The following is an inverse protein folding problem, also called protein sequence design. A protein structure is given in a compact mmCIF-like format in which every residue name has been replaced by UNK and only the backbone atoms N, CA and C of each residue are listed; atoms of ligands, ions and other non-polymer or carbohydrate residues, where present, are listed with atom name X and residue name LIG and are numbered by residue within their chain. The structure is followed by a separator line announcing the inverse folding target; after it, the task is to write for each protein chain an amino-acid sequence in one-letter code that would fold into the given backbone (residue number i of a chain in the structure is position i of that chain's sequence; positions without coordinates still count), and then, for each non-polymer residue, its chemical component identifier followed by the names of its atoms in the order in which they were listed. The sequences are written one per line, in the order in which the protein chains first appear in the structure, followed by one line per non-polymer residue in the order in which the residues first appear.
data_IF_462899564750
#
_entry.id   IF_462899564750
#
_cell.length_a   1.000
_cell.length_b   1.000
_cell.length_c   1.000
_cell.angle_alpha   90.00
_cell.angle_beta   90.00
_cell.angle_gamma   90.00
#
_symmetry.space_group_name_H-M   'P 1'
#
loop_
_entity.id
_entity.type
_entity.pdbx_description
1 polymer ?
#
# COMPACT_ATOMS: atom_id res chain seq x y z
N UNK A 1 19.89 54.67 5.42
CA UNK A 1 19.51 55.02 3.93
C UNK A 1 20.09 53.52 3.39
N UNK A 2 19.37 53.26 2.42
CA UNK A 2 19.79 52.72 1.02
C UNK A 2 18.53 51.93 0.31
N UNK A 3 18.22 51.89 -0.44
CA UNK A 3 17.23 51.85 -1.51
C UNK A 3 18.21 50.27 -2.26
N UNK A 4 17.41 49.65 -3.30
CA UNK A 4 16.68 49.51 -4.19
C UNK A 4 16.89 48.21 -4.72
N UNK A 5 15.07 47.45 -5.17
CA UNK A 5 15.16 46.50 -5.40
C UNK A 5 15.59 45.18 -6.07
N UNK A 6 15.25 44.12 -5.72
CA UNK A 6 14.99 43.10 -7.37
C UNK A 6 13.88 41.90 -6.42
N UNK A 7 13.43 41.51 -7.49
CA UNK A 7 11.65 41.06 -8.19
C UNK A 7 11.59 39.62 -7.23
N UNK A 8 10.19 39.06 -6.51
CA UNK A 8 10.48 37.63 -7.02
C UNK A 8 8.81 37.53 -7.21
N UNK A 9 8.40 36.46 -8.62
CA UNK A 9 7.63 36.13 -8.99
C UNK A 9 7.35 34.72 -8.31
N UNK A 10 6.22 34.52 -8.05
CA UNK A 10 4.86 33.64 -8.03
C UNK A 10 3.89 33.60 -7.05
N UNK A 11 2.64 34.24 -7.32
CA UNK A 11 1.02 34.04 -6.92
C UNK A 11 0.40 33.34 -7.56
N UNK A 12 -0.09 31.90 -6.75
CA UNK A 12 -0.96 31.01 -7.47
C UNK A 12 -2.38 31.43 -6.79
N UNK A 13 -2.98 32.37 -8.02
CA UNK A 13 -4.63 32.87 -6.98
C UNK A 13 -5.59 31.78 -7.53
N UNK A 14 -6.01 31.05 -6.75
CA UNK A 14 -7.47 30.13 -6.89
C UNK A 14 -8.82 30.80 -7.72
N UNK A 15 -8.86 31.16 -8.82
CA UNK A 15 -10.53 31.45 -8.66
C UNK A 15 -11.61 30.31 -9.23
N UNK A 16 -12.34 30.12 -8.68
CA UNK A 16 -13.33 29.47 -8.79
C UNK A 16 -14.38 29.97 -10.07
N UNK A 17 -14.64 29.25 -11.32
CA UNK A 17 -16.31 29.62 -11.86
C UNK A 17 -16.60 28.65 -12.54
N UNK A 18 -18.02 28.35 -11.94
CA UNK A 18 -18.88 27.69 -12.41
C UNK A 18 -19.58 27.39 -14.00
N UNK A 19 -19.96 26.36 -14.40
CA UNK A 19 -20.61 26.40 -15.49
C UNK A 19 -20.54 26.90 -16.93
N UNK A 20 -21.64 26.67 -18.07
CA UNK A 20 -21.95 24.67 -18.32
C UNK A 20 -21.91 24.30 -19.35
N UNK A 21 -22.72 23.10 -19.39
CA UNK A 21 -22.35 21.93 -20.71
C UNK A 21 -22.71 22.57 -22.21
N UNK A 22 -22.20 21.98 -23.39
CA UNK A 22 -22.14 21.65 -24.18
C UNK A 22 -21.41 20.52 -24.90
N UNK A 23 -22.03 19.39 -25.89
CA UNK A 23 -21.51 18.65 -26.73
C UNK A 23 -20.85 19.27 -27.99
N UNK A 24 -19.42 18.64 -28.50
CA UNK A 24 -19.36 17.74 -29.49
C UNK A 24 -17.91 17.11 -29.69
N UNK A 25 -17.39 15.90 -30.24
CA UNK A 25 -16.58 15.74 -31.27
C UNK A 25 -15.08 15.78 -30.70
N UNK A 26 -14.19 15.13 -31.31
CA UNK A 26 -12.93 14.53 -30.97
C UNK A 26 -12.07 15.09 -32.74
N UNK A 27 -10.62 15.64 -32.36
CA UNK A 27 -9.93 15.03 -33.05
C UNK A 27 -8.37 15.50 -32.02
N UNK A 28 -6.73 15.42 -32.14
CA UNK A 28 -5.96 15.80 -32.29
C UNK A 28 -4.70 14.72 -32.17
N UNK A 29 -4.35 13.98 -32.67
CA UNK A 29 -3.20 14.55 -33.56
C UNK A 29 -2.10 14.75 -32.30
N UNK A 30 -0.83 13.63 -32.37
CA UNK A 30 0.32 13.85 -31.57
C UNK A 30 1.46 13.45 -32.29
N UNK A 31 2.78 14.47 -32.41
CA UNK A 31 4.03 14.32 -33.07
C UNK A 31 4.81 14.61 -32.34
N UNK A 32 5.65 13.18 -32.26
CA UNK A 32 7.34 13.40 -32.18
C UNK A 32 7.68 13.50 -30.50
N UNK A 33 9.06 12.83 -30.15
CA UNK A 33 10.18 11.75 -30.77
C UNK A 33 10.85 11.21 -29.92
N UNK A 34 11.47 9.85 -29.92
CA UNK A 34 12.11 9.88 -29.03
C UNK A 34 13.39 8.75 -29.79
N UNK A 35 14.71 8.72 -29.51
CA UNK A 35 15.53 8.72 -30.80
C UNK A 35 16.41 7.20 -29.81
N UNK A 36 16.38 5.82 -31.23
CA UNK A 36 17.44 5.27 -31.17
C UNK A 36 19.05 4.95 -30.66
N UNK A 37 19.25 3.79 -29.99
CA UNK A 37 19.69 2.65 -30.83
C UNK A 37 20.71 1.45 -29.86
N UNK A 38 21.31 0.80 -30.21
CA UNK A 38 20.97 -0.75 -30.77
C UNK A 38 21.08 -1.59 -29.71
N UNK A 39 20.96 -2.90 -30.39
CA UNK A 39 21.87 -4.28 -30.09
C UNK A 39 21.65 -5.10 -31.44
N UNK A 40 22.73 -5.13 -32.46
CA UNK A 40 23.89 -5.79 -32.88
C UNK A 40 24.08 -7.25 -32.24
N UNK A 41 23.32 -8.66 -32.98
CA UNK A 41 24.20 -9.87 -33.13
C UNK A 41 23.48 -10.98 -34.27
N UNK A 42 24.39 -10.84 -34.70
CA UNK A 42 24.65 -12.51 -35.55
C UNK A 42 23.63 -12.45 -36.77
N UNK A 43 24.33 -12.31 -37.92
CA UNK A 43 23.81 -13.21 -39.31
C UNK A 43 24.23 -14.42 -39.07
N UNK A 44 23.58 -15.36 -40.09
CA UNK A 44 23.93 -16.22 -40.85
C UNK A 44 22.96 -17.19 -42.03
N UNK A 45 23.37 -16.53 -43.07
CA UNK A 45 23.07 -17.46 -44.25
C UNK A 45 22.44 -19.10 -44.30
N UNK A 46 21.99 -19.13 -46.09
CA UNK A 46 22.51 -19.95 -46.73
C UNK A 46 21.40 -19.89 -47.86
N UNK A 47 21.76 -19.76 -49.40
CA UNK A 47 21.06 -20.39 -50.52
C UNK A 47 21.01 -21.63 -51.63
N UNK A 48 19.55 -21.70 -51.84
CA UNK A 48 19.69 -22.54 -52.90
C UNK A 48 18.64 -23.14 -53.72
N UNK A 49 17.95 -22.97 -54.58
CA UNK A 49 17.55 -23.60 -55.69
C UNK A 49 16.12 -25.03 -55.92
N UNK A 50 15.59 -24.09 -56.80
CA UNK A 50 14.54 -24.82 -57.60
C UNK A 50 13.60 -26.26 -57.63
N UNK A 51 12.35 -26.38 -58.10
CA UNK A 51 11.81 -26.69 -59.07
C UNK A 51 10.48 -27.59 -59.15
N UNK A 52 9.14 -27.30 -59.49
CA UNK A 52 8.43 -28.03 -59.89
C UNK A 52 6.84 -28.77 -58.96
N UNK A 53 5.80 -28.22 -59.47
CA UNK A 53 4.55 -29.12 -60.04
C UNK A 53 3.63 -28.58 -59.09
N UNK A 54 2.32 -29.22 -59.54
CA UNK A 54 0.84 -28.58 -59.10
C UNK A 54 0.27 -29.93 -57.54
N UNK A 55 -0.37 -29.17 -56.53
CA UNK A 55 -1.28 -30.23 -55.83
C UNK A 55 -1.88 -29.22 -55.01
N UNK A 56 -3.21 -28.80 -55.56
CA UNK A 56 -4.65 -28.33 -54.20
C UNK A 56 -4.22 -28.79 -52.89
N UNK A 57 -4.21 -27.71 -51.73
CA UNK A 57 -4.91 -27.90 -50.65
C UNK A 57 -5.24 -26.75 -50.09
N UNK A 58 -6.42 -27.10 -49.48
CA UNK A 58 -7.47 -25.68 -48.62
C UNK A 58 -6.59 -25.34 -47.44
N UNK A 59 -5.69 -24.17 -47.71
CA UNK A 59 -5.51 -23.55 -46.45
C UNK A 59 -6.15 -22.74 -45.87
N UNK A 60 -6.91 -23.26 -44.55
CA UNK A 60 -7.29 -22.26 -43.50
C UNK A 60 -6.56 -21.37 -42.83
N UNK A 61 -6.31 -20.21 -42.98
CA UNK A 61 -5.38 -19.33 -42.26
C UNK A 61 -5.93 -19.16 -40.51
N UNK A 62 -4.48 -19.55 -40.28
CA UNK A 62 -5.12 -20.18 -38.60
C UNK A 62 -3.70 -19.29 -38.16
N UNK A 63 -3.79 -17.75 -38.14
CA UNK A 63 -2.79 -17.37 -37.33
C UNK A 63 -3.09 -18.06 -35.99
N UNK A 64 -1.54 -17.94 -35.50
CA UNK A 64 -0.85 -18.60 -34.06
C UNK A 64 -0.25 -17.26 -33.38
N UNK A 65 -0.27 -17.33 -32.34
CA UNK A 65 0.54 -16.36 -31.39
C UNK A 65 0.29 -16.67 -30.30
N UNK A 66 1.81 -16.72 -29.42
CA UNK A 66 2.06 -16.62 -28.14
C UNK A 66 1.52 -15.91 -27.28
N UNK A 67 0.67 -16.07 -26.36
CA UNK A 67 0.40 -15.41 -24.72
C UNK A 67 1.61 -16.03 -23.95
N UNK A 68 2.19 -15.03 -23.57
CA UNK A 68 3.34 -15.67 -22.48
C UNK A 68 3.89 -17.09 -22.39
N UNK A 69 4.20 -17.58 -24.17
CA UNK A 69 4.99 -18.53 -24.68
C UNK A 69 4.54 -19.68 -24.59
N UNK A 70 3.33 -19.98 -24.31
CA UNK A 70 2.24 -20.82 -24.75
C UNK A 70 1.41 -19.98 -26.34
N UNK A 71 1.44 -21.27 -27.56
CA UNK A 71 0.78 -21.37 -28.48
C UNK A 71 -0.89 -21.49 -28.25
N UNK A 72 -1.38 -20.34 -28.95
CA UNK A 72 -2.87 -20.38 -29.15
C UNK A 72 -3.68 -20.20 -30.43
N UNK A 73 -4.16 -20.63 -30.84
CA UNK A 73 -5.14 -20.19 -32.08
C UNK A 73 -6.19 -20.02 -31.87
N UNK A 74 -6.51 -18.85 -32.65
CA UNK A 74 -7.98 -17.76 -32.73
C UNK A 74 -8.31 -17.98 -34.25
N UNK A 75 -9.24 -19.06 -34.42
CA UNK A 75 -9.74 -19.91 -36.22
C UNK A 75 -10.92 -18.31 -35.98
N UNK A 76 -10.88 -17.33 -36.80
CA UNK A 76 -11.73 -16.36 -37.55
C UNK A 76 -12.46 -17.00 -38.34
N UNK A 77 -13.48 -16.65 -38.52
CA UNK A 77 -14.62 -17.19 -39.72
C UNK A 77 -14.37 -16.42 -40.82
N UNK A 78 -13.73 -16.86 -41.65
CA UNK A 78 -13.76 -15.77 -42.87
C UNK A 78 -15.51 -15.31 -43.69
N UNK A 79 -15.48 -13.94 -43.79
CA UNK A 79 -17.26 -13.43 -44.40
C UNK A 79 -17.02 -13.47 -46.16
N UNK A 80 -17.60 -14.37 -46.26
CA UNK A 80 -17.59 -14.80 -47.81
C UNK A 80 -19.00 -15.00 -48.53
N UNK A 81 -20.06 -14.46 -47.66
CA UNK A 81 -20.87 -14.62 -49.33
C UNK A 81 -22.26 -13.81 -48.99
N UNK A 82 -22.38 -12.26 -49.12
CA UNK A 82 -24.11 -11.42 -48.62
C UNK A 82 -24.56 -12.40 -49.55
N UNK A 83 -25.56 -13.27 -48.99
CA UNK A 83 -27.12 -13.22 -49.70
C UNK A 83 -27.86 -12.36 -48.56
N UNK A 84 -28.47 -11.34 -49.22
CA UNK A 84 -29.65 -10.59 -48.62
C UNK A 84 -30.67 -11.24 -48.05
N UNK A 85 -30.09 -11.29 -46.42
CA UNK A 85 -31.47 -11.40 -45.49
C UNK A 85 -31.91 -9.74 -44.87
N UNK A 86 -32.72 -9.28 -44.77
CA UNK A 86 -33.25 -7.88 -44.10
C UNK A 86 -33.75 -8.75 -42.61
N UNK A 87 -33.95 -7.85 -41.68
CA UNK A 87 -34.41 -7.79 -40.59
C UNK A 87 -35.27 -8.78 -39.97
N UNK A 88 -34.57 -10.12 -39.30
CA UNK A 88 -35.36 -10.57 -38.88
C UNK A 88 -34.82 -12.03 -37.72
N UNK A 89 -34.24 -11.59 -36.76
CA UNK A 89 -33.75 -12.01 -35.28
C UNK A 89 -35.10 -13.08 -34.96
N UNK A 90 -35.68 -13.90 -35.75
CA UNK A 90 -36.06 -15.20 -35.43
C UNK A 90 -35.07 -16.35 -35.03
N UNK A 91 -34.62 -16.03 -33.74
CA UNK A 91 -34.62 -17.39 -33.29
C UNK A 91 -35.95 -18.30 -33.12
N UNK A 92 -36.17 -19.43 -33.76
CA UNK A 92 -37.32 -20.46 -32.67
C UNK A 92 -37.55 -20.14 -31.31
N UNK A 93 -38.89 -20.21 -31.25
CA UNK A 93 -39.05 -19.91 -29.84
C UNK A 93 -38.31 -21.01 -28.90
N UNK A 94 -38.81 -21.71 -29.23
CA UNK A 94 -37.67 -22.74 -28.19
C UNK A 94 -36.46 -23.27 -27.93
N UNK A 95 -35.37 -22.13 -28.95
CA UNK A 95 -34.40 -22.53 -28.94
C UNK A 95 -33.85 -21.51 -28.36
N UNK A 96 -34.26 -20.02 -27.95
CA UNK A 96 -33.88 -18.72 -27.68
C UNK A 96 -34.74 -19.08 -25.85
N UNK A 97 -36.02 -19.75 -26.07
CA UNK A 97 -36.19 -20.67 -24.21
C UNK A 97 -35.33 -21.15 -23.91
N UNK A 98 -34.61 -22.21 -24.64
CA UNK A 98 -33.82 -22.99 -23.74
C UNK A 98 -32.66 -22.26 -23.57
N UNK A 99 -31.64 -21.15 -23.86
CA UNK A 99 -30.65 -20.50 -24.25
C UNK A 99 -31.49 -19.68 -22.74
N UNK A 100 -31.60 -18.84 -22.55
CA UNK A 100 -32.79 -18.33 -21.68
C UNK A 100 -32.60 -18.66 -20.61
N UNK A 101 -32.85 -20.26 -20.30
CA UNK A 101 -33.33 -20.72 -18.97
C UNK A 101 -31.95 -21.48 -18.70
N UNK A 102 -30.89 -21.81 -19.31
CA UNK A 102 -29.35 -22.11 -18.60
C UNK A 102 -28.80 -20.92 -18.41
N UNK A 103 -29.20 -19.66 -18.65
CA UNK A 103 -28.81 -18.21 -18.68
C UNK A 103 -29.31 -18.22 -17.12
N UNK A 104 -30.75 -17.83 -16.95
CA UNK A 104 -31.29 -17.97 -15.44
C UNK A 104 -30.60 -18.85 -15.17
N UNK A 105 -30.41 -20.38 -15.01
CA UNK A 105 -29.83 -21.43 -14.39
C UNK A 105 -28.21 -20.82 -13.78
N UNK A 106 -27.85 -20.73 -14.71
CA UNK A 106 -26.03 -20.35 -14.09
C UNK A 106 -26.34 -18.54 -13.52
N UNK A 107 -27.02 -17.83 -13.68
CA UNK A 107 -27.48 -16.60 -12.61
C UNK A 107 -27.71 -17.09 -11.56
N UNK A 108 -28.53 -18.43 -11.49
CA UNK A 108 -28.72 -18.62 -10.29
C UNK A 108 -27.95 -19.39 -9.28
N UNK A 109 -27.15 -20.17 -10.27
CA UNK A 109 -25.96 -20.91 -9.10
C UNK A 109 -24.75 -19.54 -8.80
N UNK A 110 -24.53 -18.40 -9.54
CA UNK A 110 -23.62 -17.73 -9.26
C UNK A 110 -24.32 -17.04 -7.69
N UNK A 111 -25.32 -16.52 -7.81
CA UNK A 111 -26.40 -15.77 -6.58
C UNK A 111 -26.25 -16.63 -5.58
N UNK A 112 -26.72 -17.98 -5.65
CA UNK A 112 -26.61 -18.70 -4.58
C UNK A 112 -24.69 -19.38 -3.85
N UNK A 113 -23.79 -19.34 -4.58
CA UNK A 113 -22.43 -19.30 -4.19
C UNK A 113 -22.29 -18.24 -3.78
N UNK A 114 -22.79 -16.54 -4.17
CA UNK A 114 -21.53 -15.59 -3.22
C UNK A 114 -22.73 -15.50 -2.14
N UNK A 115 -23.75 -15.68 -1.86
CA UNK A 115 -24.47 -15.46 -0.98
C UNK A 115 -24.30 -16.54 0.43
N UNK A 116 -23.69 -17.90 0.23
CA UNK A 116 -23.69 -18.56 0.93
C UNK A 116 -22.76 -18.29 2.26
N UNK A 117 -23.45 -18.75 3.94
CA UNK A 117 -22.53 -18.64 4.86
C UNK A 117 -21.66 -19.21 5.04
N UNK A 118 -19.99 -19.09 5.25
CA UNK A 118 -18.72 -19.70 5.48
C UNK A 118 -19.23 -21.48 6.63
N UNK A 119 -19.81 -21.83 6.88
CA UNK A 119 -20.21 -22.89 6.96
C UNK A 119 -20.99 -24.04 6.36
N UNK A 120 -21.61 -23.30 5.23
CA UNK A 120 -21.89 -24.32 3.95
C UNK A 120 -20.76 -23.88 2.87
N UNK A 121 -20.20 -22.81 2.67
CA UNK A 121 -19.38 -22.54 1.87
C UNK A 121 -17.93 -23.40 2.21
N UNK A 122 -17.78 -23.33 3.38
CA UNK A 122 -16.32 -23.98 3.16
C UNK A 122 -16.30 -24.53 4.64
N UNK A 123 -17.09 -25.81 5.15
CA UNK A 123 -17.22 -25.75 6.30
C UNK A 123 -16.19 -26.88 6.92
N UNK A 124 -15.03 -26.84 6.32
CA UNK A 124 -13.29 -27.16 7.03
C UNK A 124 -12.79 -25.98 7.27
N UNK A 125 -12.75 -25.05 6.81
CA UNK A 125 -12.43 -23.77 7.50
C UNK A 125 -13.29 -23.23 8.79
N UNK A 126 -14.27 -23.37 8.70
CA UNK A 126 -15.31 -23.14 9.17
C UNK A 126 -15.29 -23.56 10.56
N UNK A 127 -14.72 -25.09 10.82
CA UNK A 127 -14.50 -25.62 11.99
C UNK A 127 -12.83 -25.04 12.29
N UNK A 128 -11.71 -24.99 11.64
CA UNK A 128 -11.01 -24.45 12.08
C UNK A 128 -10.86 -22.89 12.59
N UNK A 129 -11.67 -22.07 12.33
CA UNK A 129 -12.27 -20.97 12.83
C UNK A 129 -13.13 -20.78 13.85
N UNK A 130 -14.30 -21.50 14.45
CA UNK A 130 -14.39 -22.20 15.05
C UNK A 130 -13.70 -22.56 16.20
N UNK A 131 -12.69 -24.03 16.24
CA UNK A 131 -11.44 -23.85 16.46
C UNK A 131 -10.57 -22.92 17.51
N UNK A 132 -10.31 -22.07 16.56
CA UNK A 132 -9.12 -20.89 17.19
C UNK A 132 -9.67 -20.02 18.02
N UNK A 133 -10.88 -19.23 17.82
CA UNK A 133 -11.92 -18.97 18.80
C UNK A 133 -11.95 -19.43 20.01
N UNK A 134 -12.27 -20.94 20.06
CA UNK A 134 -12.37 -21.59 21.12
C UNK A 134 -10.94 -21.22 22.03
N UNK A 135 -9.54 -21.45 21.58
CA UNK A 135 -8.18 -21.49 22.06
C UNK A 135 -8.35 -20.24 22.13
N UNK A 136 -8.66 -18.49 21.78
CA UNK A 136 -8.62 -17.78 22.51
C UNK A 136 -9.41 -17.26 23.81
N UNK A 137 -10.41 -18.04 23.80
CA UNK A 137 -11.26 -18.05 25.00
C UNK A 137 -10.74 -18.67 26.34
N UNK A 138 -10.34 -20.06 25.92
CA UNK A 138 -9.86 -20.74 26.34
C UNK A 138 -8.34 -20.42 27.40
N UNK A 139 -7.52 -19.75 26.42
CA UNK A 139 -5.84 -19.67 27.10
C UNK A 139 -5.56 -18.64 26.95
N UNK A 140 -5.01 -18.67 28.02
CA UNK A 140 -3.83 -17.17 28.71
C UNK A 140 -3.15 -17.04 27.55
N UNK A 141 -3.49 -16.16 26.87
CA UNK A 141 -2.66 -15.28 25.55
C UNK A 141 -1.29 -13.96 26.06
N UNK A 142 -0.35 -14.41 26.38
CA UNK A 142 0.73 -13.16 26.90
C UNK A 142 1.49 -12.43 25.37
N UNK A 143 0.96 -12.70 24.49
CA UNK A 143 2.02 -12.07 23.33
C UNK A 143 1.73 -10.60 23.74
N UNK A 144 2.36 -9.74 24.49
CA UNK A 144 2.90 -8.86 24.20
C UNK A 144 1.57 -7.64 22.92
N UNK A 145 1.84 -8.81 21.42
CA UNK A 145 1.69 -7.71 20.23
C UNK A 145 0.09 -8.06 20.12
N UNK A 146 -0.41 -9.36 20.21
CA UNK A 146 -1.58 -9.44 20.23
C UNK A 146 -2.54 -8.99 20.95
N UNK A 147 -3.73 -8.91 20.64
CA UNK A 147 -4.71 -8.00 21.24
C UNK A 147 -6.35 -8.56 20.72
N UNK A 148 -7.45 -8.30 21.50
CA UNK A 148 -8.85 -8.65 20.71
C UNK A 148 -9.70 -7.46 20.70
N UNK A 149 -9.48 -7.34 19.27
CA UNK A 149 -10.29 -5.83 18.63
C UNK A 149 -12.36 -5.92 18.98
N UNK A 150 -12.65 -5.27 19.07
CA UNK A 150 -14.13 -5.30 19.91
C UNK A 150 -15.05 -5.85 18.32
N UNK A 151 -16.45 -6.21 18.88
CA UNK A 151 -17.26 -6.23 17.97
C UNK A 151 -17.37 -5.70 16.31
N UNK A 152 -17.83 -4.61 16.73
CA UNK A 152 -17.91 -3.39 15.74
C UNK A 152 -16.61 -3.23 14.68
N UNK A 153 -15.23 -3.54 15.08
CA UNK A 153 -14.25 -3.40 14.41
C UNK A 153 -14.24 -4.44 13.80
N UNK A 154 -14.41 -5.72 13.86
CA UNK A 154 -15.19 -7.08 12.79
C UNK A 154 -16.15 -6.81 11.97
N UNK A 155 -17.06 -6.52 12.45
CA UNK A 155 -18.25 -5.85 11.95
C UNK A 155 -18.20 -5.22 10.06
N UNK A 156 -17.31 -3.91 10.61
CA UNK A 156 -16.65 -3.05 9.90
C UNK A 156 -15.46 -3.59 8.55
N UNK A 157 -14.63 -4.83 9.27
CA UNK A 157 -13.99 -5.79 8.81
C UNK A 157 -14.84 -6.52 7.41
N UNK A 158 -15.40 -7.25 8.03
CA UNK A 158 -16.61 -7.91 7.41
C UNK A 158 -17.32 -7.56 6.16
N UNK A 159 -17.39 -5.98 5.81
CA UNK A 159 -17.92 -5.42 5.03
C UNK A 159 -17.89 -5.18 3.81
N UNK A 160 -18.90 -5.05 3.35
CA UNK A 160 -19.20 -4.42 1.92
C UNK A 160 -17.74 -3.67 1.27
N UNK A 161 -17.44 -2.69 2.06
CA UNK A 161 -16.64 -1.73 1.98
C UNK A 161 -14.83 -2.30 1.12
N UNK A 162 -14.72 -3.83 1.57
CA UNK A 162 -13.97 -4.43 0.45
C UNK A 162 -13.73 -4.24 -0.85
N UNK A 163 -14.86 -4.13 -1.49
CA UNK A 163 -15.20 -4.17 -2.82
C UNK A 163 -14.98 -3.32 -3.34
N UNK A 164 -14.50 -1.82 -3.04
CA UNK A 164 -14.54 -0.86 -3.47
C UNK A 164 -13.00 -0.56 -3.97
N UNK A 165 -12.39 -0.19 -4.90
CA UNK A 165 -11.41 0.59 -5.47
C UNK A 165 -11.24 2.48 -4.84
N UNK A 166 -10.59 2.27 -4.50
CA UNK A 166 -10.21 3.78 -3.88
C UNK A 166 -8.66 4.09 -4.28
N UNK A 167 -8.41 4.44 -5.23
CA UNK A 167 -6.42 4.86 -4.88
C UNK A 167 -6.52 6.10 -4.85
N UNK A 168 -5.50 6.76 -4.24
CA UNK A 168 -5.43 7.86 -3.66
C UNK A 168 -6.22 8.54 -2.49
N UNK A 169 -6.13 9.77 -2.23
CA UNK A 169 -6.28 10.68 -0.88
C UNK A 169 -7.78 11.33 -1.49
N UNK A 170 -8.54 10.94 -0.28
CA UNK A 170 -10.08 11.31 -0.31
C UNK A 170 -10.37 13.25 -1.22
N UNK A 171 -11.16 12.62 -2.42
CA UNK A 171 -12.00 13.93 -3.05
C UNK A 171 -10.76 14.05 -4.52
N UNK A 172 -9.92 13.36 -4.11
CA UNK A 172 -9.10 13.30 -5.38
C UNK A 172 -9.15 11.86 -6.32
N UNK A 173 -9.57 11.00 -5.94
CA UNK A 173 -9.81 9.62 -6.54
C UNK A 173 -10.15 9.55 -8.06
N UNK A 174 -9.11 8.84 -9.20
CA UNK A 174 -9.24 8.85 -10.25
C UNK A 174 -10.61 8.38 -10.60
N UNK A 175 -10.56 6.95 -10.06
CA UNK A 175 -12.35 6.61 -9.99
C UNK A 175 -13.56 7.05 -9.25
N UNK A 176 -14.83 6.86 -10.13
CA UNK A 176 -15.94 7.24 -9.42
C UNK A 176 -16.57 6.30 -8.43
N UNK A 177 -17.29 6.87 -7.83
CA UNK A 177 -18.20 6.22 -6.87
C UNK A 177 -17.73 5.99 -5.54
N UNK A 178 -16.44 6.91 -4.84
CA UNK A 178 -16.17 7.02 -3.63
C UNK A 178 -16.64 7.89 -2.90
N UNK A 179 -17.86 8.38 -2.95
CA UNK A 179 -18.65 9.42 -1.75
C UNK A 179 -18.53 8.96 -0.80
N UNK A 180 -18.97 7.67 -0.23
CA UNK A 180 -18.84 7.07 0.71
C UNK A 180 -17.36 6.80 1.53
N UNK A 181 -16.58 6.71 1.03
CA UNK A 181 -15.04 5.99 0.86
C UNK A 181 -14.68 7.22 1.64
N UNK A 182 -14.62 8.40 0.85
CA UNK A 182 -13.94 9.21 1.47
C UNK A 182 -14.29 10.15 2.61
N UNK A 183 -16.12 10.30 2.71
CA UNK A 183 -16.27 10.32 4.02
C UNK A 183 -15.65 9.54 5.23
N UNK A 184 -15.70 7.94 5.01
CA UNK A 184 -15.49 6.94 6.01
C UNK A 184 -13.62 7.26 6.43
N UNK A 185 -12.85 7.65 5.24
CA UNK A 185 -11.29 7.95 5.27
C UNK A 185 -11.22 9.17 5.85
N UNK A 186 -12.19 10.32 5.76
CA UNK A 186 -12.26 11.76 6.35
C UNK A 186 -12.50 11.52 8.26
N UNK A 187 -12.94 10.79 8.02
CA UNK A 187 -14.06 10.33 9.41
C UNK A 187 -12.67 9.72 10.15
N UNK A 188 -12.22 9.28 9.69
CA UNK A 188 -11.20 8.41 10.25
C UNK A 188 -9.51 9.04 10.27
N UNK A 189 -9.35 9.95 9.49
CA UNK A 189 -8.59 10.99 9.98
C UNK A 189 -8.56 11.85 11.04
N UNK A 190 -9.88 12.44 11.01
CA UNK A 190 -10.24 13.24 12.52
C UNK A 190 -10.66 12.41 13.91
N UNK A 191 -10.26 11.41 13.80
CA UNK A 191 -10.67 10.60 14.91
C UNK A 191 -9.00 10.18 15.11
N UNK A 192 -8.48 9.82 14.44
CA UNK A 192 -7.18 9.47 14.51
C UNK A 192 -6.66 10.60 15.00
N UNK A 193 -6.41 11.79 14.50
CA UNK A 193 -5.70 12.74 15.43
C UNK A 193 -6.13 13.64 16.87
N UNK A 194 -7.36 13.06 16.71
CA UNK A 194 -8.46 13.62 18.11
C UNK A 194 -7.82 12.69 18.89
N UNK A 195 -7.62 11.21 18.76
CA UNK A 195 -7.28 9.90 19.16
C UNK A 195 -5.65 10.42 20.06
N UNK A 196 -4.68 11.08 19.47
CA UNK A 196 -3.62 11.65 20.09
C UNK A 196 -3.73 13.59 20.67
N UNK A 197 -4.53 13.88 20.45
CA UNK A 197 -4.71 15.52 20.98
C UNK A 197 -3.52 16.35 19.76
N UNK A 198 -3.79 15.83 18.94
CA UNK A 198 -3.02 16.61 17.52
C UNK A 198 -4.12 17.56 16.98
N UNK A 199 -2.89 18.88 17.33
CA UNK A 199 -3.36 20.07 16.38
C UNK A 199 -3.48 19.80 14.80
N UNK A 200 -4.27 19.89 14.32
CA UNK A 200 -4.80 19.36 12.63
C UNK A 200 -3.45 20.37 11.86
N UNK A 201 -3.55 21.75 12.02
CA UNK A 201 -2.72 23.04 11.72
C UNK A 201 -1.26 22.30 11.51
N UNK A 202 -0.74 21.49 12.47
CA UNK A 202 0.65 20.81 12.89
C UNK A 202 0.73 19.07 12.57
N UNK A 203 -0.54 18.97 12.50
CA UNK A 203 -0.31 17.23 12.17
C UNK A 203 -0.99 16.77 11.21
N UNK A 204 -0.34 15.94 9.88
CA UNK A 204 -0.85 15.34 8.96
C UNK A 204 -0.96 14.14 9.32
N UNK A 205 -2.20 13.00 8.68
CA UNK A 205 -1.96 11.41 9.48
C UNK A 205 -2.60 10.93 7.87
N UNK A 206 -1.59 10.05 7.54
CA UNK A 206 -2.02 8.45 6.29
C UNK A 206 -2.74 7.63 7.38
N UNK A 207 -4.17 7.14 7.02
CA UNK A 207 -4.50 5.68 7.54
C UNK A 207 -5.00 4.64 6.73
N UNK A 208 -3.79 4.78 5.45
CA UNK A 208 -3.98 3.85 4.03
C UNK A 208 -2.81 2.77 4.50
N UNK A 209 -1.60 2.34 4.71
CA UNK A 209 -0.84 1.79 5.11
C UNK A 209 -1.59 0.30 5.95
N UNK A 210 -1.12 -1.02 4.78
CA UNK A 210 -1.49 -1.91 5.40
C UNK A 210 -0.83 -2.73 6.51
N UNK A 211 -0.06 -2.14 7.29
CA UNK A 211 0.62 -2.87 8.22
C UNK A 211 1.96 -1.85 8.69
N UNK A 212 2.60 -1.82 10.28
CA UNK A 212 3.10 -1.27 10.45
C UNK A 212 4.66 -1.54 10.04
N UNK A 213 5.54 -2.66 9.04
CA UNK A 213 6.46 -2.75 8.20
C UNK A 213 6.60 -2.15 6.93
N UNK A 214 4.86 -1.86 6.52
CA UNK A 214 4.61 -0.79 5.11
C UNK A 214 4.48 0.65 5.56
N UNK A 215 3.91 0.73 6.85
CA UNK A 215 4.00 2.07 6.98
C UNK A 215 5.40 2.77 7.14
N UNK A 216 6.63 1.99 7.75
CA UNK A 216 7.95 2.85 8.71
C UNK A 216 8.62 2.68 6.76
N UNK A 217 8.26 1.40 6.16
CA UNK A 217 8.70 1.57 4.76
C UNK A 217 7.90 2.62 3.80
N UNK A 218 6.76 3.03 3.68
CA UNK A 218 7.18 4.61 3.57
C UNK A 218 6.98 5.59 3.78
N UNK A 219 7.30 5.79 5.44
CA UNK A 219 8.19 6.62 5.82
C UNK A 219 9.66 6.61 5.09
N UNK A 220 9.99 5.72 5.10
CA UNK A 220 11.65 5.68 4.43
C UNK A 220 11.53 5.74 3.12
N UNK A 221 11.08 5.92 2.26
CA UNK A 221 10.70 5.98 0.89
C UNK A 221 10.31 7.50 0.39
N UNK A 222 9.55 7.64 1.38
CA UNK A 222 9.09 9.30 1.30
C UNK A 222 10.02 10.25 1.27
N UNK A 223 10.71 10.15 2.13
CA UNK A 223 11.49 10.81 3.30
C UNK A 223 12.98 10.75 3.41
N UNK A 224 13.54 9.91 2.35
CA UNK A 224 14.60 9.21 2.57
C UNK A 224 14.85 9.16 0.79
N UNK A 225 16.13 9.47 -0.04
CA UNK A 225 16.83 8.43 -1.06
C UNK A 225 17.53 7.08 -0.82
N UNK A 226 17.29 6.33 -2.00
CA UNK A 226 18.26 4.95 -1.78
C UNK A 226 19.50 4.99 -1.16
N UNK A 227 19.74 4.23 -0.61
CA UNK A 227 20.80 4.41 0.17
C UNK A 227 21.58 5.06 1.25
N UNK A 228 20.84 6.09 1.57
CA UNK A 228 20.44 7.16 2.57
C UNK A 228 20.35 6.15 4.53
N UNK A 229 21.35 6.55 5.11
CA UNK A 229 21.51 5.74 6.01
C UNK A 229 20.30 6.04 7.56
N UNK A 230 19.77 5.24 8.17
CA UNK A 230 19.03 5.22 9.01
C UNK A 230 19.71 4.44 10.43
N UNK A 231 19.29 4.84 11.25
CA UNK A 231 19.90 4.25 12.84
C UNK A 231 18.32 3.85 13.54
N UNK A 232 18.65 2.51 13.79
CA UNK A 232 17.42 2.35 14.86
C UNK A 232 17.87 1.34 15.95
N UNK A 233 16.94 0.44 16.67
CA UNK A 233 17.63 -0.22 18.33
C UNK A 233 17.68 -1.69 17.46
N UNK A 234 18.63 -1.87 17.86
CA UNK A 234 18.97 -3.52 17.14
C UNK A 234 17.88 -4.20 17.82
N UNK A 235 17.94 -5.07 16.97
CA UNK A 235 16.39 -6.36 16.60
C UNK A 235 16.36 -7.19 18.08
N UNK A 236 17.65 -7.45 18.36
CA UNK A 236 18.12 -8.67 19.78
C UNK A 236 18.26 -8.04 20.81
N UNK A 237 18.17 -6.11 21.18
CA UNK A 237 17.78 -5.66 22.27
C UNK A 237 16.66 -5.07 22.48
N UNK A 238 15.59 -5.44 21.33
CA UNK A 238 14.17 -5.38 21.28
C UNK A 238 13.56 -4.46 20.13
N UNK A 239 14.57 -3.45 18.92
CA UNK A 239 13.99 -3.12 18.06
C UNK A 239 13.30 -4.02 16.98
N UNK A 240 12.73 -3.22 16.48
CA UNK A 240 11.66 -4.14 15.07
C UNK A 240 12.70 -4.37 14.07
N UNK A 241 12.00 -5.82 13.17
CA UNK A 241 13.00 -5.92 11.92
C UNK A 241 12.84 -4.75 11.11
N UNK A 242 11.61 -3.88 10.83
CA UNK A 242 11.92 -2.56 10.06
C UNK A 242 12.67 -1.44 10.24
N UNK A 243 13.01 -1.96 11.66
CA UNK A 243 14.12 -0.22 11.43
C UNK A 243 15.35 -0.63 11.23
N UNK A 244 16.04 -1.41 10.14
CA UNK A 244 17.01 -2.24 9.29
C UNK A 244 17.82 -3.14 9.90
N UNK A 245 16.85 -3.90 9.83
CA UNK A 245 17.75 -5.32 10.61
C UNK A 245 19.14 -6.16 9.79
N UNK A 246 19.83 -6.30 10.35
CA UNK A 246 21.14 -7.08 10.07
C UNK A 246 21.29 -7.71 10.61
N UNK A 247 21.99 -9.15 10.40
CA UNK A 247 22.27 -10.18 10.98
C UNK A 247 23.79 -9.72 11.49
N UNK A 248 24.29 -10.14 12.70
CA UNK A 248 25.73 -10.30 13.17
C UNK A 248 26.86 -10.48 11.82
N UNK A 249 26.62 -11.31 11.36
CA UNK A 249 27.01 -11.87 9.94
C UNK A 249 26.68 -10.79 8.92
N UNK A 250 26.44 -9.83 9.08
CA UNK A 250 26.12 -8.20 7.69
C UNK A 250 24.92 -8.97 6.99
N UNK A 251 24.27 -10.11 6.97
CA UNK A 251 23.07 -10.19 5.98
C UNK A 251 22.01 -9.08 6.23
N UNK A 252 21.68 -8.73 5.21
CA UNK A 252 20.34 -7.60 5.12
C UNK A 252 19.27 -8.50 5.06
N UNK A 253 18.25 -8.76 6.36
CA UNK A 253 17.00 -9.44 6.71
C UNK A 253 15.73 -8.55 6.07
N UNK A 254 15.81 -7.43 6.45
CA UNK A 254 15.01 -6.38 6.54
C UNK A 254 14.60 -6.03 5.07
N UNK A 255 13.51 -5.27 4.36
CA UNK A 255 13.46 -4.30 3.33
C UNK A 255 14.31 -2.89 3.50
N UNK A 256 14.19 -2.18 4.71
CA UNK A 256 15.04 -1.36 5.05
C UNK A 256 16.50 -1.28 5.00
N UNK A 257 16.58 -3.02 5.83
CA UNK A 257 18.42 -2.97 5.41
C UNK A 257 18.76 -3.32 3.86
N UNK A 258 17.61 -3.47 3.11
CA UNK A 258 18.31 -3.77 1.61
C UNK A 258 18.60 -2.72 1.13
N UNK A 259 17.54 -1.69 1.37
CA UNK A 259 17.54 -0.19 0.45
C UNK A 259 18.03 0.87 0.68
N UNK A 260 18.48 1.08 2.36
CA UNK A 260 18.99 1.80 2.85
C UNK A 260 20.14 1.48 3.71
N UNK A 261 21.30 2.13 4.28
CA UNK A 261 22.38 1.72 4.94
C UNK A 261 22.00 1.88 6.21
N UNK A 262 22.15 1.15 7.19
CA UNK A 262 21.30 0.59 8.22
C UNK A 262 22.51 0.60 9.33
N UNK A 263 22.15 1.19 10.46
CA UNK A 263 22.88 1.08 11.78
C UNK A 263 22.11 0.44 12.90
N UNK A 264 22.65 -0.29 14.08
CA UNK A 264 21.80 -0.16 14.73
C UNK A 264 22.99 0.20 16.24
N UNK A 265 21.57 0.86 16.83
CA UNK A 265 22.19 1.55 18.41
C UNK A 265 21.76 0.48 19.53
N UNK A 266 21.93 0.29 20.74
CA UNK A 266 22.15 -0.85 21.42
C UNK A 266 21.69 -0.64 22.79
N UNK A 267 20.74 -1.41 23.50
CA UNK A 267 20.83 -1.61 25.08
C UNK A 267 22.08 -1.32 26.06
N UNK A 268 22.56 -0.85 27.09
CA UNK A 268 23.45 -1.33 28.07
C UNK A 268 23.13 -2.82 28.37
N UNK A 269 23.89 -4.05 28.34
CA UNK A 269 23.84 -5.03 28.54
C UNK A 269 23.77 -5.49 30.12
N UNK A 270 24.08 -4.22 31.24
CA UNK A 270 24.30 -4.73 32.65
C UNK A 270 23.38 -4.00 32.89
N UNK A 271 22.43 -2.66 32.16
CA UNK A 271 21.02 -2.33 33.27
C UNK A 271 19.91 -2.97 32.17
N UNK A 272 19.78 -3.32 30.81
CA UNK A 272 19.01 -3.33 30.10
C UNK A 272 18.10 -2.12 29.61
N UNK A 273 18.99 -1.01 29.34
CA UNK A 273 18.68 0.31 29.75
C UNK A 273 19.61 0.77 28.01
N UNK A 274 18.72 1.93 27.59
CA UNK A 274 19.31 2.46 26.58
C UNK A 274 20.85 3.64 26.83
N UNK A 275 21.78 3.96 26.22
CA UNK A 275 22.57 4.24 26.82
C UNK A 275 22.42 5.32 25.76
N UNK A 276 22.21 6.19 26.07
CA UNK A 276 21.83 7.60 25.19
C UNK A 276 22.91 8.56 24.78
N UNK A 277 24.28 8.60 25.66
CA UNK A 277 25.46 9.11 25.07
C UNK A 277 26.54 7.66 24.14
N UNK A 278 26.00 6.73 24.20
CA UNK A 278 26.34 5.81 23.08
C UNK A 278 25.48 5.89 22.00
N UNK A 279 24.52 6.31 21.79
CA UNK A 279 23.35 6.91 20.87
C UNK A 279 24.01 8.03 19.84
N UNK A 280 24.32 8.90 20.65
CA UNK A 280 24.95 10.06 20.47
C UNK A 280 26.15 9.31 19.87
N UNK A 281 26.88 9.11 20.50
CA UNK A 281 28.23 8.82 19.84
C UNK A 281 28.41 8.12 18.42
N UNK A 282 27.07 6.81 18.20
CA UNK A 282 26.72 6.11 16.94
C UNK A 282 26.50 7.17 16.13
N UNK A 283 25.50 8.10 16.20
CA UNK A 283 24.68 9.10 15.23
C UNK A 283 25.48 9.86 14.83
N UNK A 284 26.86 10.40 15.55
CA UNK A 284 27.82 11.73 15.34
C UNK A 284 28.58 10.78 14.52
N UNK A 285 29.14 9.44 14.46
CA UNK A 285 29.49 9.02 14.00
C UNK A 285 29.22 8.68 12.30
N UNK A 286 27.99 8.07 12.34
CA UNK A 286 27.45 7.43 11.32
C UNK A 286 26.45 8.49 10.21
N UNK A 287 26.25 9.78 10.84
CA UNK A 287 25.76 10.82 10.23
C UNK A 287 24.45 10.23 9.39
N UNK A 288 23.30 9.75 10.38
CA UNK A 288 21.76 9.25 9.78
C UNK A 288 20.75 10.23 9.25
N UNK A 289 20.37 10.13 8.20
CA UNK A 289 19.30 10.80 7.60
C UNK A 289 17.99 10.49 8.34
N UNK A 290 18.05 9.78 9.49
CA UNK A 290 16.94 9.24 9.66
C UNK A 290 17.41 8.67 11.27
N UNK A 291 16.87 8.93 12.49
CA UNK A 291 16.78 8.70 13.96
C UNK A 291 15.88 7.80 14.33
N UNK A 292 15.57 6.60 14.54
CA UNK A 292 14.76 5.91 14.93
C UNK A 292 14.29 5.87 16.16
N UNK A 293 13.29 6.32 16.77
CA UNK A 293 13.27 5.74 18.56
C UNK A 293 11.70 5.04 18.43
N UNK A 294 11.77 3.46 19.35
CA UNK A 294 10.81 3.18 19.58
C UNK A 294 11.42 1.55 18.91
N UNK A 295 10.38 0.53 19.41
CA UNK A 295 10.63 -1.38 19.57
C UNK A 295 9.97 -1.83 20.19
N UNK A 296 10.01 -3.22 19.36
CA UNK A 296 8.84 -3.79 20.03
C UNK A 296 9.09 -4.73 21.40
N UNK A 297 10.16 -4.77 22.17
CA UNK A 297 10.66 -5.64 23.43
C UNK A 297 11.19 -4.56 24.20
N UNK A 298 10.90 -3.11 24.48
CA UNK A 298 12.00 -2.39 25.21
C UNK A 298 10.76 -2.22 26.38
N UNK A 299 11.12 -2.79 27.69
CA UNK A 299 10.43 -2.95 29.01
C UNK A 299 10.85 -1.58 29.77
N UNK A 300 11.11 -0.03 28.86
CA UNK A 300 11.53 1.15 29.54
C UNK A 300 11.14 2.27 28.71
N UNK A 301 10.77 3.37 29.63
CA UNK A 301 10.10 4.47 28.74
C UNK A 301 11.33 5.05 27.98
N UNK A 302 11.25 5.21 27.13
CA UNK A 302 11.86 6.50 25.62
C UNK A 302 11.84 7.67 25.95
N UNK A 303 13.33 8.29 26.28
CA UNK A 303 13.80 9.81 26.60
C UNK A 303 13.81 10.19 24.94
N UNK A 304 12.74 10.59 24.86
CA UNK A 304 11.78 11.29 23.26
C UNK A 304 12.73 12.72 23.22
N UNK A 305 13.05 13.13 24.30
CA UNK A 305 13.78 14.77 24.16
C UNK A 305 15.09 14.33 24.17
N UNK A 306 16.11 13.46 24.56
CA UNK A 306 16.97 13.48 24.27
C UNK A 306 17.88 12.29 22.87
N UNK A 307 16.54 12.26 22.47
CA UNK A 307 16.63 11.33 20.80
C UNK A 307 16.30 12.68 19.97
N UNK A 308 15.19 13.69 20.41
CA UNK A 308 15.24 14.71 19.59
C UNK A 308 16.82 15.66 19.50
N UNK A 309 17.25 16.15 20.85
CA UNK A 309 18.42 16.51 20.55
C UNK A 309 19.67 15.76 19.93
N UNK A 310 19.31 14.46 20.14
CA UNK A 310 20.40 13.66 18.95
C UNK A 310 20.34 13.90 17.44
N UNK A 311 19.09 13.98 17.36
CA UNK A 311 18.98 14.04 15.85
C UNK A 311 19.36 15.43 15.19
N UNK A 312 18.69 16.69 16.15
CA UNK A 312 19.35 18.18 15.65
C UNK A 312 20.63 18.25 15.55
N UNK A 313 21.20 17.80 16.54
CA UNK A 313 22.93 17.90 16.65
C UNK A 313 23.53 16.90 15.02
N UNK A 314 22.76 15.79 14.88
CA UNK A 314 23.27 15.13 13.62
C UNK A 314 22.51 15.83 12.49
N UNK A 315 21.46 16.96 12.15
CA UNK A 315 20.17 16.93 10.81
C UNK A 315 19.61 16.11 10.40
N UNK A 316 19.39 14.73 11.29
CA UNK A 316 18.67 13.64 11.25
C UNK A 316 17.02 14.04 11.49
N UNK A 317 15.79 13.21 10.69
CA UNK A 317 14.78 13.10 10.73
C UNK A 317 14.34 12.20 12.06
N UNK A 318 13.81 12.77 12.79
CA UNK A 318 13.64 11.95 13.94
C UNK A 318 12.04 10.99 14.03
N UNK A 319 11.94 9.80 13.96
CA UNK A 319 11.26 9.11 13.67
C UNK A 319 10.67 8.31 14.69
N UNK A 320 9.39 8.03 15.27
CA UNK A 320 8.85 7.16 16.72
C UNK A 320 7.92 6.12 16.25
N UNK A 321 8.51 4.76 16.25
CA UNK A 321 7.80 3.84 16.58
C UNK A 321 6.81 3.43 17.43
N UNK A 322 5.71 3.91 17.83
CA UNK A 322 4.88 3.38 19.00
C UNK A 322 3.95 2.40 18.22
N UNK A 323 4.36 1.64 17.83
CA UNK A 323 3.51 0.09 17.70
C UNK A 323 3.14 -0.53 19.17
N UNK A 324 3.72 -0.73 19.60
CA UNK A 324 3.33 -1.17 21.42
C UNK A 324 2.83 -0.62 22.07
N UNK A 325 3.25 0.66 22.16
CA UNK A 325 2.48 1.45 23.51
C UNK A 325 1.21 2.50 22.95
N UNK A 326 1.16 2.68 21.03
CA UNK A 326 -0.14 3.62 20.57
C UNK A 326 -1.28 3.80 21.60
N UNK A 327 -1.59 2.68 21.80
CA UNK A 327 -3.15 2.53 23.04
C UNK A 327 -2.88 3.38 24.42
N UNK A 328 -1.50 3.04 24.95
CA UNK A 328 -1.11 3.84 25.81
C UNK A 328 -1.25 5.18 25.99
N UNK A 329 -0.02 5.54 24.82
CA UNK A 329 -0.23 6.94 24.50
C UNK A 329 -1.62 7.58 23.92
N UNK A 330 -2.28 7.00 23.56
CA UNK A 330 -4.03 7.84 23.66
C UNK A 330 -4.66 7.85 24.41
N UNK A 331 -4.38 6.58 25.20
CA UNK A 331 -5.05 6.57 26.90
C UNK A 331 -4.58 7.76 27.83
N UNK A 332 -3.68 8.58 27.35
CA UNK A 332 -3.00 9.98 27.68
C UNK A 332 -2.60 9.49 29.73
N UNK A 333 -2.44 7.79 29.79
CA UNK A 333 -2.69 7.59 31.01
C UNK A 333 -0.80 7.82 31.09
N UNK A 334 -0.97 8.73 32.79
CA UNK A 334 0.75 9.59 32.84
C UNK A 334 1.88 9.25 32.83
N UNK A 335 2.33 7.78 32.33
CA UNK A 335 3.29 7.51 32.21
C UNK A 335 4.10 8.61 30.84
N UNK A 336 3.32 9.14 29.80
CA UNK A 336 4.07 9.83 28.64
C UNK A 336 3.53 11.19 28.82
N UNK A 337 3.72 12.05 29.67
CA UNK A 337 3.81 13.05 29.65
C UNK A 337 4.86 14.35 28.67
N UNK A 338 4.81 14.41 27.81
CA UNK A 338 5.55 15.63 27.06
C UNK A 338 6.22 14.66 25.63
N UNK A 339 6.05 15.45 24.48
CA UNK A 339 6.18 15.72 23.08
C UNK A 339 5.83 14.64 21.81
N UNK A 340 5.63 15.19 21.17
CA UNK A 340 5.05 14.32 20.03
C UNK A 340 5.84 14.89 18.80
N UNK A 341 6.54 13.06 18.15
CA UNK A 341 7.05 13.54 16.72
C UNK A 341 6.46 12.63 15.85
N UNK A 342 6.62 12.61 14.46
CA UNK A 342 6.02 11.70 13.48
C UNK A 342 6.22 10.10 14.05
N UNK A 343 4.93 9.85 14.55
CA UNK A 343 4.96 8.62 14.76
C UNK A 343 3.76 7.44 13.87
N UNK A 344 4.43 6.25 14.09
CA UNK A 344 4.16 5.09 13.29
C UNK A 344 3.23 4.24 13.83
N UNK A 345 1.84 3.83 14.04
CA UNK A 345 1.19 3.18 14.77
C UNK A 345 1.15 1.50 14.58
N UNK A 346 0.65 0.87 15.95
CA UNK A 346 0.12 -0.24 15.40
C UNK A 346 -1.29 -0.18 16.25
N UNK A 347 -2.26 -0.51 15.97
CA UNK A 347 -3.89 -0.86 17.02
C UNK A 347 -4.06 0.73 17.68
N UNK A 348 -5.14 1.45 17.32
CA UNK A 348 -6.17 2.19 18.08
C UNK A 348 -6.93 1.43 18.23
N UNK A 349 -7.78 1.86 19.01
CA UNK A 349 -9.09 1.06 19.57
C UNK A 349 -10.37 2.57 18.93
N UNK A 350 -10.16 2.34 17.89
CA UNK A 350 -11.19 3.34 17.05
C UNK A 350 -12.05 2.08 16.44
N UNK A 351 -13.42 2.68 16.37
CA UNK A 351 -14.11 2.18 15.31
C UNK A 351 -14.44 1.67 14.26
N UNK A 352 -13.21 1.80 13.71
CA UNK A 352 -12.81 1.39 12.05
C UNK A 352 -11.29 0.59 12.44
N UNK A 353 -11.42 -0.43 11.91
CA UNK A 353 -10.01 -1.38 11.51
C UNK A 353 -9.10 -0.53 10.62
N UNK A 354 -8.17 0.53 11.42
CA UNK A 354 -7.26 1.44 10.90
C UNK A 354 -5.76 0.22 12.01
N UNK A 355 -5.49 -0.63 11.03
CA UNK A 355 -3.93 -1.63 12.16
C UNK A 355 -2.90 -0.74 12.15
N UNK A 356 -2.19 0.33 11.28
CA UNK A 356 -1.57 1.01 11.38
C UNK A 356 -2.11 2.57 10.53
N UNK A 357 -1.21 3.25 11.23
CA UNK A 357 -1.59 4.94 10.99
C UNK A 357 -0.14 5.52 11.32
N UNK A 358 0.02 6.62 9.99
CA UNK A 358 1.36 7.43 9.68
C UNK A 358 0.91 9.04 10.34
N UNK A 359 1.46 9.37 11.28
CA UNK A 359 1.25 10.68 11.69
C UNK A 359 3.15 11.78 10.89
N UNK A 360 2.87 12.40 10.25
CA UNK A 360 3.63 13.45 10.28
C UNK A 360 3.38 15.01 10.72
N UNK A 361 4.21 15.21 11.66
CA UNK A 361 4.30 16.63 11.98
C UNK A 361 4.63 17.49 10.93
N UNK A 362 4.06 18.77 10.24
CA UNK A 362 4.09 19.98 9.68
C UNK A 362 5.22 20.95 10.21
N UNK A 363 6.69 20.85 10.34
CA UNK A 363 7.06 21.85 10.31
C UNK A 363 7.00 23.01 9.58
N UNK A 364 6.45 24.20 10.44
CA UNK A 364 6.45 25.29 9.51
C UNK A 364 8.15 25.87 9.58
N UNK A 365 8.19 25.83 8.68
CA UNK A 365 10.01 26.12 8.22
C UNK A 365 10.43 27.77 8.31
#
# INVERSE_FOLDING_TARGET
MDLSQCQSNLFLGFHAHRSPISDDSISLQSSWCFRTLPSELLDQQSDNSCDGFVGLDDVADSEEFSLLGYPTSLKRRGRGECLSFSSSFYLHPSKRAAVEADFEKRKATVRSWGNQPISLADPALHEMIEKEKQKQVKGIVLNASENYVCRAVLDALGSHLTNKYSEEMPGACYYGGNQYIDQIEGLCYERALAAFDLDPECWGVNVQPYSCTFANFAVFTGLLMPKERIIGLDTLCGGHVSHGYLTPNGNRMSGASIFFESMSYKVNPKTGCLDYDKVEERAMDFHPKMLICGGSLCLREWDYARFRQIADKCGAILMCDMAHISGIVAAKVKLLRRFVMLATFALIKLPFSVTTVLFVRLESG
#
